data_IF_741633016188
#
_entry.id   IF_741633016188
#
_cell.length_a   1.000
_cell.length_b   1.000
_cell.length_c   1.000
_cell.angle_alpha   90.00
_cell.angle_beta   90.00
_cell.angle_gamma   90.00
#
_symmetry.space_group_name_H-M   'P 1'
#
loop_
_entity.id
_entity.type
_entity.pdbx_description
1 polymer ?
#
# COMPACT_ATOMS: atom_id res chain seq x y z
N UNK A 1 9.68 26.36 -11.80
CA UNK A 1 10.10 25.66 -10.42
C UNK A 1 8.60 25.01 -10.72
N UNK A 2 8.54 23.88 -10.78
CA UNK A 2 7.23 22.69 -10.54
C UNK A 2 6.84 22.58 -8.96
N UNK A 3 5.83 22.85 -9.03
CA UNK A 3 5.42 22.89 -7.29
C UNK A 3 5.50 21.01 -7.12
N UNK A 4 5.99 20.56 -5.94
CA UNK A 4 6.15 19.38 -5.25
C UNK A 4 5.03 19.40 -4.95
N UNK A 5 4.47 18.29 -5.40
CA UNK A 5 3.09 17.66 -4.60
C UNK A 5 3.42 18.22 -2.71
N UNK A 6 2.97 18.73 -2.02
CA UNK A 6 3.00 18.36 -0.50
C UNK A 6 2.68 17.24 -0.21
N UNK A 7 3.68 16.06 -0.49
CA UNK A 7 3.39 14.90 0.30
C UNK A 7 2.86 15.40 1.67
N UNK A 8 1.91 15.10 2.53
CA UNK A 8 1.30 15.20 3.91
C UNK A 8 2.53 14.23 4.24
N UNK A 9 3.56 14.64 5.38
CA UNK A 9 4.83 14.07 6.41
C UNK A 9 4.17 12.71 6.69
N UNK A 10 5.00 11.56 6.42
CA UNK A 10 5.14 10.22 6.77
C UNK A 10 3.86 9.80 8.10
N UNK A 11 4.42 11.03 9.17
CA UNK A 11 3.94 10.69 10.29
C UNK A 11 2.52 11.15 10.29
N UNK A 12 1.89 12.18 9.46
CA UNK A 12 0.31 12.75 9.05
C UNK A 12 -0.41 11.72 8.60
N UNK A 13 0.53 11.25 7.57
CA UNK A 13 0.09 10.18 6.92
C UNK A 13 -0.45 8.88 7.78
N UNK A 14 0.86 8.87 8.97
CA UNK A 14 0.38 7.30 9.61
C UNK A 14 -1.03 7.23 10.36
N UNK A 15 -0.91 8.43 11.17
CA UNK A 15 -1.97 8.94 11.80
C UNK A 15 -3.39 9.21 11.07
N UNK A 16 -3.14 9.26 9.91
CA UNK A 16 -4.40 9.31 9.21
C UNK A 16 -5.01 8.10 8.53
N UNK A 17 -4.04 7.10 9.02
CA UNK A 17 -4.57 5.68 8.40
C UNK A 17 -5.83 4.95 8.81
N UNK A 18 -6.62 4.68 8.07
CA UNK A 18 -8.02 4.08 8.80
C UNK A 18 -7.51 2.37 9.07
N UNK A 19 -8.03 1.63 10.15
CA UNK A 19 -7.26 0.35 10.80
C UNK A 19 -7.32 -1.00 8.82
N UNK A 20 -8.23 -0.27 8.50
CA UNK A 20 -8.43 -1.18 6.77
C UNK A 20 -7.22 -1.17 5.97
N UNK A 21 -6.44 0.11 6.18
CA UNK A 21 -5.01 0.54 5.34
C UNK A 21 -4.31 -0.08 6.07
N UNK A 22 -3.92 -0.07 7.22
CA UNK A 22 -2.50 -0.19 8.07
C UNK A 22 -2.80 -1.92 7.97
N UNK A 23 -3.52 -2.41 8.06
CA UNK A 23 -3.75 -4.03 7.81
C UNK A 23 -3.32 -4.53 6.64
N UNK A 24 -3.82 -3.89 5.61
CA UNK A 24 -2.95 -3.76 3.97
C UNK A 24 -1.66 -4.11 3.85
N UNK A 25 -1.41 -3.21 4.53
CA UNK A 25 0.13 -2.41 4.33
C UNK A 25 0.92 -3.57 4.74
N UNK A 26 0.44 -4.06 6.01
CA UNK A 26 0.80 -5.23 6.94
C UNK A 26 0.81 -6.63 5.94
N UNK A 27 -0.38 -6.65 5.24
CA UNK A 27 -0.46 -7.72 4.38
C UNK A 27 0.39 -7.61 3.35
N UNK A 28 0.14 -6.24 2.29
CA UNK A 28 1.12 -6.67 1.34
C UNK A 28 2.78 -6.56 1.54
N UNK A 29 2.80 -5.89 2.59
CA UNK A 29 4.85 -6.68 3.32
C UNK A 29 5.01 -7.65 4.21
N UNK A 30 3.84 -8.60 3.95
CA UNK A 30 4.05 -9.83 5.01
C UNK A 30 3.88 -11.01 3.86
N UNK A 31 2.69 -11.08 2.77
CA UNK A 31 2.65 -12.01 2.16
C UNK A 31 3.22 -11.44 0.69
N UNK A 32 3.88 -12.88 0.55
CA UNK A 32 4.56 -13.25 -1.03
C UNK A 32 3.73 -13.68 -1.81
N UNK A 33 1.99 -14.11 -1.40
CA UNK A 33 1.81 -14.84 -2.34
C UNK A 33 0.25 -13.26 -2.39
N UNK A 34 0.72 -12.94 -4.12
CA UNK A 34 -0.09 -11.85 -4.42
C UNK A 34 -1.19 -12.46 -5.85
N UNK A 35 -2.45 -12.30 -5.82
CA UNK A 35 -3.29 -12.47 -7.07
C UNK A 35 -4.00 -11.46 -7.77
N UNK A 36 -3.70 -10.82 -8.30
CA UNK A 36 -5.25 -9.46 -8.74
C UNK A 36 -6.25 -10.36 -9.46
N UNK A 37 -7.45 -10.20 -8.88
CA UNK A 37 -8.28 -10.51 -8.79
C UNK A 37 -9.68 -9.46 -9.57
N UNK A 38 -9.73 -9.05 -10.61
CA UNK A 38 -10.25 -8.66 -11.69
C UNK A 38 -9.29 -6.74 -11.15
N UNK A 39 -10.43 -5.99 -10.31
CA UNK A 39 -10.23 -4.48 -9.90
C UNK A 39 -9.41 -4.69 -8.75
N UNK A 40 -9.50 -5.87 -7.95
CA UNK A 40 -9.24 -6.21 -6.27
C UNK A 40 -7.73 -7.27 -6.26
N UNK A 41 -7.50 -7.35 -5.22
CA UNK A 41 -6.37 -8.06 -4.74
C UNK A 41 -6.40 -9.07 -3.72
N UNK A 42 -6.20 -10.19 -4.24
CA UNK A 42 -5.76 -11.02 -3.24
C UNK A 42 -4.55 -11.04 -2.50
N UNK A 43 -3.98 -10.79 -1.43
CA UNK A 43 -2.87 -10.80 -0.96
C UNK A 43 -2.77 -11.70 0.65
N UNK A 44 -2.21 -12.86 0.64
CA UNK A 44 -2.69 -14.40 1.34
C UNK A 44 -3.85 -14.50 1.27
N UNK A 45 -4.64 -14.11 2.43
CA UNK A 45 -5.72 -14.61 2.72
C UNK A 45 -6.77 -12.94 3.00
N UNK A 46 -6.45 -12.35 2.68
CA UNK A 46 -6.94 -11.12 2.81
C UNK A 46 -7.24 -10.47 1.33
N UNK A 47 -8.61 -9.80 1.57
CA UNK A 47 -9.31 -9.57 -0.29
C UNK A 47 -8.89 -7.93 0.35
N UNK A 48 -8.03 -7.29 -0.53
CA UNK A 48 -8.13 -6.21 -0.81
C UNK A 48 -9.02 -5.50 -1.85
N UNK A 49 -10.17 -4.38 -1.49
CA UNK A 49 -11.09 -3.82 -2.65
C UNK A 49 -10.12 -2.86 -3.14
N UNK A 50 -10.49 -2.75 -4.70
CA UNK A 50 -10.04 -1.52 -5.84
C UNK A 50 -10.34 0.03 -5.31
N UNK A 51 -11.01 0.37 -3.96
CA UNK A 51 -10.87 1.30 -3.43
C UNK A 51 -10.27 1.66 -2.65
N UNK A 52 -9.68 0.41 -2.21
CA UNK A 52 -8.87 0.29 -0.90
C UNK A 52 -7.68 0.66 -1.55
N UNK A 53 -7.05 -0.64 -2.55
CA UNK A 53 -5.88 -0.30 -3.33
C UNK A 53 -5.71 1.31 -3.74
N UNK A 54 -6.64 1.65 -4.67
CA UNK A 54 -6.58 2.80 -5.27
C UNK A 54 -6.12 3.78 -3.85
N UNK A 55 -7.03 4.33 -2.89
CA UNK A 55 -6.71 5.01 -1.63
C UNK A 55 -5.00 4.84 -1.14
N UNK A 56 -4.39 3.67 -1.09
CA UNK A 56 -2.99 3.30 -0.98
C UNK A 56 -2.19 3.90 -2.14
N UNK A 57 -2.41 4.07 -3.08
CA UNK A 57 -1.67 4.34 -4.50
C UNK A 57 -1.93 5.82 -4.68
N UNK A 58 -2.93 6.58 -4.20
CA UNK A 58 -2.95 7.84 -4.21
C UNK A 58 -2.09 8.09 -3.12
N UNK A 59 -2.35 7.43 -1.95
CA UNK A 59 -1.15 8.09 -0.92
C UNK A 59 0.59 7.63 -1.36
N UNK A 60 0.62 6.78 -2.21
CA UNK A 60 1.95 6.95 -2.46
C UNK A 60 2.53 5.78 -1.64
N UNK A 61 1.55 4.89 -0.99
CA UNK A 61 2.20 3.64 -0.02
C UNK A 61 2.60 2.51 -0.32
N UNK A 62 1.51 2.46 -2.02
CA UNK A 62 1.76 1.13 -2.32
C UNK A 62 1.76 1.25 -4.17
N UNK A 63 2.61 0.76 -4.82
CA UNK A 63 2.15 0.56 -6.31
C UNK A 63 2.21 -0.86 -7.30
N UNK A 64 1.48 -0.63 -8.18
CA UNK A 64 1.21 -2.08 -8.89
C UNK A 64 2.66 -2.31 -9.61
N UNK A 65 2.95 -3.30 -9.94
CA UNK A 65 4.45 -3.71 -10.15
C UNK A 65 4.19 -5.48 -11.20
N UNK A 66 4.78 -5.24 -11.54
CA UNK A 66 4.89 -6.90 -12.63
C UNK A 66 6.20 -7.59 -11.91
N UNK A 67 6.11 -8.39 -11.50
CA UNK A 67 7.24 -9.53 -10.37
C UNK A 67 7.03 -10.90 -11.32
N UNK A 68 8.45 -11.18 -11.92
CA UNK A 68 8.09 -12.01 -12.84
C UNK A 68 6.81 -12.32 -13.82
N UNK A 69 6.98 -11.72 -14.51
CA UNK A 69 5.55 -11.76 -15.27
C UNK A 69 4.10 -11.62 -14.76
N UNK A 70 4.10 -11.49 -13.23
CA UNK A 70 2.59 -11.46 -12.24
C UNK A 70 2.63 -9.79 -11.90
N UNK A 71 1.28 -10.02 -12.01
CA UNK A 71 1.05 -8.83 -11.05
C UNK A 71 1.28 -8.80 -9.74
N UNK A 72 1.80 -7.61 -8.57
CA UNK A 72 2.15 -7.57 -7.57
C UNK A 72 2.20 -6.51 -6.93
N UNK A 73 1.35 -6.05 -5.65
CA UNK A 73 1.40 -5.16 -4.92
C UNK A 73 2.57 -4.49 -4.39
N UNK A 74 3.28 -3.78 -4.03
CA UNK A 74 4.62 -3.39 -2.98
C UNK A 74 4.55 -2.38 -2.57
N UNK A 75 5.11 -2.27 -1.51
CA UNK A 75 5.42 -0.54 -0.35
C UNK A 75 6.12 -0.26 -1.49
N UNK A 76 5.99 1.14 -1.78
CA UNK A 76 6.95 2.35 -1.49
C UNK A 76 8.37 2.82 -1.00
N UNK A 77 8.83 3.42 -1.28
CA UNK A 77 9.27 4.09 0.22
C UNK A 77 8.84 4.49 1.33
N UNK A 78 8.15 5.13 0.67
CA UNK A 78 7.07 5.93 2.14
C UNK A 78 5.98 4.74 2.83
N UNK A 79 5.87 4.09 2.18
CA UNK A 79 4.95 2.91 2.46
C UNK A 79 5.59 2.08 3.65
N UNK A 80 7.07 1.68 2.88
CA UNK A 80 7.90 0.85 4.38
C UNK A 80 8.23 1.71 5.05
N UNK A 81 8.49 3.06 5.20
CA UNK A 81 8.81 4.06 6.35
C UNK A 81 7.42 4.07 7.40
N UNK A 82 6.29 4.46 6.37
CA UNK A 82 5.11 4.30 7.17
C UNK A 82 4.67 2.88 8.10
N UNK A 83 4.77 1.50 7.78
CA UNK A 83 4.81 0.36 7.96
C UNK A 83 5.67 0.35 9.25
N UNK A 84 6.79 0.42 9.06
CA UNK A 84 8.03 0.47 10.19
C UNK A 84 7.45 1.22 11.43
N UNK A 85 6.59 2.30 11.62
CA UNK A 85 6.28 3.12 12.07
C UNK A 85 5.04 2.04 13.15
N UNK A 86 4.26 1.53 12.27
CA UNK A 86 3.08 0.65 12.70
C UNK A 86 2.96 -0.43 13.49
N UNK A 87 4.34 -0.92 13.68
CA UNK A 87 5.01 -1.98 14.43
C UNK A 87 5.97 -2.37 15.56
N UNK A 88 6.01 -0.59 15.89
CA UNK A 88 6.35 0.53 17.13
C UNK A 88 4.67 0.62 18.00
#
# INVERSE_FOLDING_TARGET
MLPSPKHPSAVDTSKSLTRSQQDALRAIAFFRRQRKLGTGWLVGDKRLSEKLVGRLEQLDLVEESVVRGEPSLQLTIIGQAIRARLLQ
#
